data_IF_483599012936
#
_entry.id   IF_483599012936
#
_cell.length_a   1.000
_cell.length_b   1.000
_cell.length_c   1.000
_cell.angle_alpha   90.00
_cell.angle_beta   90.00
_cell.angle_gamma   90.00
#
_symmetry.space_group_name_H-M   'P 1'
#
loop_
_entity.id
_entity.type
_entity.pdbx_description
1 polymer ?
#
# COMPACT_ATOMS: atom_id res chain seq x y z
N UNK A 1 39.39 23.98 -4.96
CA UNK A 1 38.28 24.32 -5.32
C UNK A 1 37.08 23.38 -6.27
N UNK A 2 37.86 22.83 -7.44
CA UNK A 2 36.77 22.06 -8.53
C UNK A 2 36.47 20.59 -8.07
N UNK A 3 37.24 20.02 -7.04
CA UNK A 3 37.29 18.64 -6.24
C UNK A 3 35.90 18.78 -5.62
N UNK A 4 35.83 20.09 -4.55
CA UNK A 4 35.02 20.25 -3.41
C UNK A 4 33.73 20.56 -3.93
N UNK A 5 33.77 21.65 -5.02
CA UNK A 5 32.27 21.71 -5.65
C UNK A 5 32.03 20.12 -6.24
N UNK A 6 32.13 19.38 -6.91
CA UNK A 6 31.60 18.32 -7.05
C UNK A 6 31.38 17.40 -6.15
N UNK A 7 31.62 17.14 -4.97
CA UNK A 7 31.10 16.72 -3.64
C UNK A 7 30.03 17.08 -3.37
N UNK A 8 29.76 18.56 -2.93
CA UNK A 8 28.77 19.67 -2.43
C UNK A 8 27.27 19.16 -3.71
N UNK A 9 28.13 19.09 -4.66
CA UNK A 9 27.17 18.93 -5.70
C UNK A 9 26.37 17.18 -6.07
N UNK A 10 27.29 16.65 -5.64
CA UNK A 10 26.98 15.34 -5.64
C UNK A 10 26.36 14.92 -3.93
N UNK A 11 26.36 15.68 -3.12
CA UNK A 11 25.67 15.52 -2.06
C UNK A 11 24.33 16.69 -2.09
N UNK A 12 24.25 17.13 -3.10
CA UNK A 12 23.05 18.24 -2.96
C UNK A 12 22.17 17.15 -3.58
N UNK A 13 22.39 16.32 -4.94
CA UNK A 13 21.77 15.39 -5.78
C UNK A 13 21.44 14.29 -4.73
N UNK A 14 22.00 13.51 -3.40
CA UNK A 14 21.54 12.81 -2.83
C UNK A 14 20.71 13.34 -2.37
N UNK A 15 20.76 14.48 -1.74
CA UNK A 15 19.84 15.21 -0.55
C UNK A 15 18.06 15.10 -1.31
N UNK A 16 18.39 15.52 -2.84
CA UNK A 16 16.83 15.56 -3.63
C UNK A 16 16.23 14.67 -4.01
N UNK A 17 17.17 12.85 -3.92
CA UNK A 17 16.52 11.81 -4.19
C UNK A 17 16.30 11.09 -2.97
N UNK A 18 16.19 11.75 -1.61
CA UNK A 18 15.55 10.99 -0.51
C UNK A 18 13.75 11.12 -0.30
N UNK A 19 13.36 10.33 -1.56
CA UNK A 19 11.84 10.08 -1.05
C UNK A 19 11.64 9.73 0.11
N UNK A 20 10.65 10.53 1.14
CA UNK A 20 10.41 9.79 2.23
C UNK A 20 9.09 9.13 1.93
N UNK A 21 9.24 7.99 1.78
CA UNK A 21 7.82 7.32 2.07
C UNK A 21 6.86 6.85 2.88
N UNK A 22 7.37 8.25 3.98
CA UNK A 22 6.40 8.37 5.22
C UNK A 22 5.97 9.79 5.22
N UNK A 23 4.92 10.47 5.58
CA UNK A 23 4.60 11.21 5.76
C UNK A 23 3.12 11.96 7.11
N UNK A 24 4.17 12.56 7.94
CA UNK A 24 3.47 12.44 8.90
C UNK A 24 2.89 13.86 9.16
N UNK A 25 1.49 14.02 9.99
CA UNK A 25 0.62 15.31 10.09
C UNK A 25 0.36 15.31 11.31
N UNK A 26 0.73 16.66 12.01
CA UNK A 26 -0.20 17.14 13.27
C UNK A 26 -1.18 17.87 13.10
N UNK A 27 -2.61 17.31 13.79
CA UNK A 27 -3.59 17.83 13.73
C UNK A 27 -4.13 18.36 15.28
N UNK A 28 -4.85 19.22 15.50
CA UNK A 28 -5.85 19.52 16.22
C UNK A 28 -6.98 20.10 16.42
N UNK A 29 -7.44 19.84 17.49
CA UNK A 29 -9.22 20.59 17.57
C UNK A 29 -9.67 20.33 18.67
N UNK A 30 -11.02 21.29 19.33
CA UNK A 30 -10.91 21.56 20.32
C UNK A 30 -12.22 20.62 21.01
N UNK A 31 -11.92 20.08 21.50
CA UNK A 31 -12.11 18.56 22.33
C UNK A 31 -13.42 19.14 23.47
N UNK A 32 -14.65 18.48 22.84
CA UNK A 32 -15.84 19.09 23.93
C UNK A 32 -15.70 18.51 25.44
N UNK A 33 -15.15 16.70 25.53
CA UNK A 33 -14.93 16.15 26.40
C UNK A 33 -13.72 16.96 27.00
N UNK A 34 -13.13 17.33 27.02
CA UNK A 34 -11.71 18.06 28.13
C UNK A 34 -11.63 19.66 27.99
N UNK A 35 -13.01 20.09 27.05
CA UNK A 35 -13.14 21.63 27.33
C UNK A 35 -11.76 22.31 26.76
N UNK A 36 -11.15 21.72 25.90
CA UNK A 36 -9.95 22.29 25.63
C UNK A 36 -9.31 21.76 24.40
N UNK A 37 -7.90 21.71 24.02
CA UNK A 37 -7.44 21.73 22.47
C UNK A 37 -6.97 20.30 23.12
N UNK A 38 -7.24 19.23 22.33
CA UNK A 38 -6.43 18.18 21.82
C UNK A 38 -5.39 17.98 20.49
N UNK A 39 -4.65 17.31 20.19
CA UNK A 39 -3.54 17.07 19.72
C UNK A 39 -3.19 15.96 18.77
N UNK A 40 -3.38 15.42 18.21
CA UNK A 40 -2.87 13.98 17.93
C UNK A 40 -2.31 14.20 15.94
N UNK A 41 -1.10 12.96 16.34
CA UNK A 41 -0.32 12.92 14.98
C UNK A 41 -0.90 11.40 13.93
N UNK A 42 -0.63 11.91 12.70
CA UNK A 42 -1.07 10.48 11.58
C UNK A 42 -0.25 10.32 10.72
N UNK A 43 0.31 9.54 10.36
CA UNK A 43 1.57 8.99 9.72
C UNK A 43 0.51 8.06 8.64
N UNK A 44 0.67 8.77 6.95
CA UNK A 44 0.51 8.05 5.97
C UNK A 44 1.34 7.26 5.18
N UNK A 45 1.14 6.29 3.59
CA UNK A 45 2.57 6.72 2.81
C UNK A 45 2.45 8.10 2.03
N UNK A 46 3.70 8.40 1.72
CA UNK A 46 3.54 9.31 0.53
C UNK A 46 3.07 9.28 -1.07
N UNK A 47 2.70 8.18 -1.71
CA UNK A 47 2.36 7.36 -2.47
C UNK A 47 1.02 6.86 -2.45
N UNK A 48 -0.10 8.00 -1.92
CA UNK A 48 -1.64 7.78 -1.84
C UNK A 48 -2.09 7.22 -3.01
N UNK A 49 -3.08 6.32 -2.88
CA UNK A 49 -3.80 5.85 -4.06
C UNK A 49 -4.97 6.33 -3.50
N UNK A 50 -5.69 7.71 -4.58
CA UNK A 50 -6.78 8.68 -4.16
C UNK A 50 -7.70 7.48 -3.86
N UNK A 51 -8.48 7.68 -2.91
CA UNK A 51 -10.11 7.13 -2.36
C UNK A 51 -9.98 5.62 -1.68
N UNK A 52 -8.41 5.78 -1.12
CA UNK A 52 -8.24 4.17 -0.25
C UNK A 52 -8.85 4.68 0.93
N UNK A 53 -9.48 3.80 1.48
CA UNK A 53 -9.72 3.56 2.82
C UNK A 53 -8.70 3.11 3.78
N UNK A 54 -8.35 3.60 4.66
CA UNK A 54 -7.02 2.75 5.84
C UNK A 54 -7.55 2.05 6.82
N UNK A 55 -7.40 1.16 6.88
CA UNK A 55 -7.10 0.55 8.40
C UNK A 55 -6.33 1.54 9.88
N UNK A 56 -6.90 1.69 10.67
CA UNK A 56 -6.34 2.59 11.63
C UNK A 56 -5.38 2.10 12.64
N UNK A 57 -4.11 2.34 13.04
CA UNK A 57 -3.31 1.79 13.71
C UNK A 57 -3.39 2.51 15.29
N UNK A 58 -4.20 2.94 16.32
CA UNK A 58 -3.77 4.25 17.49
C UNK A 58 -2.91 2.84 18.33
N UNK A 59 -2.03 4.11 18.33
CA UNK A 59 -0.76 3.97 18.95
C UNK A 59 -1.10 5.08 20.11
N UNK A 60 -0.81 3.80 21.68
CA UNK A 60 -0.58 5.16 23.06
C UNK A 60 1.08 5.13 23.30
N UNK A 61 1.16 5.63 24.37
CA UNK A 61 2.71 6.06 24.47
C UNK A 61 3.36 6.67 23.15
N UNK A 62 2.61 7.22 22.64
CA UNK A 62 3.18 8.05 21.38
C UNK A 62 4.37 8.55 21.43
N UNK A 63 4.28 9.11 22.08
CA UNK A 63 6.15 10.14 22.70
C UNK A 63 7.23 9.45 22.23
N UNK A 64 7.40 7.57 23.00
CA UNK A 64 8.65 6.95 21.65
C UNK A 64 7.98 6.17 21.41
N UNK A 65 6.77 5.40 21.00
CA UNK A 65 6.66 4.26 20.43
C UNK A 65 5.93 4.43 18.67
N UNK A 66 5.63 6.14 18.78
CA UNK A 66 4.84 6.46 17.41
C UNK A 66 5.57 6.06 15.98
N UNK A 67 7.01 6.78 16.07
CA UNK A 67 7.80 6.82 15.21
C UNK A 67 8.44 5.71 14.57
N UNK A 68 9.03 4.63 15.40
CA UNK A 68 9.00 3.02 14.98
C UNK A 68 8.10 2.22 14.74
N UNK A 69 6.35 2.42 15.38
CA UNK A 69 5.16 1.50 14.50
C UNK A 69 5.33 2.63 13.29
N UNK A 70 5.31 3.93 13.36
CA UNK A 70 4.55 4.49 12.14
C UNK A 70 5.35 3.22 11.32
N UNK A 71 6.78 3.79 10.78
CA UNK A 71 7.97 3.60 9.57
C UNK A 71 7.85 2.26 9.40
N UNK A 72 7.63 1.26 10.58
CA UNK A 72 7.30 -0.12 10.25
C UNK A 72 6.30 -0.36 9.05
N UNK A 73 4.83 -0.06 9.92
CA UNK A 73 4.06 0.02 9.21
C UNK A 73 4.03 0.13 7.85
N UNK A 74 4.43 1.64 6.91
CA UNK A 74 4.23 2.18 5.94
C UNK A 74 5.31 1.26 5.22
N UNK A 75 6.41 0.82 5.65
CA UNK A 75 7.14 -0.14 5.39
C UNK A 75 6.24 -1.20 4.74
N UNK A 76 5.64 -1.85 5.78
CA UNK A 76 5.45 -3.33 5.16
C UNK A 76 4.18 -2.51 3.89
N UNK A 77 3.08 -1.79 4.63
CA UNK A 77 2.19 -1.92 3.19
C UNK A 77 2.93 -1.38 2.01
N UNK A 78 4.32 -0.59 2.21
CA UNK A 78 4.72 0.13 0.83
C UNK A 78 5.05 -1.75 -0.30
N UNK A 79 5.30 -2.47 0.59
CA UNK A 79 5.78 -3.78 -0.31
C UNK A 79 4.55 -5.10 -0.09
N UNK A 80 3.20 -4.28 -0.13
CA UNK A 80 2.13 -4.90 0.20
C UNK A 80 1.54 -6.22 1.18
N UNK A 81 2.39 -6.05 1.86
CA UNK A 81 2.81 -7.14 2.72
C UNK A 81 0.81 -7.18 3.93
N UNK A 82 0.66 -5.74 3.97
CA UNK A 82 -0.07 -5.25 5.06
C UNK A 82 -1.60 -4.75 4.13
N UNK A 83 -2.29 -4.45 4.67
CA UNK A 83 -3.51 -3.38 3.55
C UNK A 83 -3.15 -1.99 3.60
N UNK A 84 -3.28 -1.17 3.01
CA UNK A 84 -3.19 0.17 3.38
C UNK A 84 -3.49 0.41 4.54
N UNK A 85 -3.18 1.17 5.67
CA UNK A 85 -3.15 1.46 7.11
C UNK A 85 -2.59 2.51 7.41
N UNK A 86 -2.91 3.45 8.57
CA UNK A 86 -2.61 5.06 9.04
C UNK A 86 -2.26 4.41 10.24
N UNK A 87 -1.21 4.98 10.91
CA UNK A 87 -0.80 5.20 11.91
C UNK A 87 -1.24 6.73 12.59
N UNK A 88 -2.00 6.37 13.79
CA UNK A 88 -2.23 7.63 14.92
C UNK A 88 -2.05 7.71 15.77
N UNK A 89 -0.48 8.40 16.77
CA UNK A 89 -0.87 8.65 17.57
C UNK A 89 -1.81 9.56 18.38
N UNK A 90 -2.30 8.49 19.64
CA UNK A 90 -2.93 9.00 20.80
C UNK A 90 -2.71 10.21 21.69
N UNK A 91 -2.21 11.14 21.50
CA UNK A 91 -1.64 12.17 22.39
C UNK A 91 -2.30 12.12 23.82
N UNK A 92 -1.08 12.36 24.82
CA UNK A 92 -1.40 12.98 26.21
C UNK A 92 -1.80 14.48 26.10
N UNK A 93 -2.47 14.47 27.58
CA UNK A 93 -2.52 16.39 27.48
C UNK A 93 -0.78 16.82 28.04
N UNK A 94 0.12 16.26 28.34
CA UNK A 94 1.47 16.48 28.14
C UNK A 94 2.24 15.31 28.05
N UNK A 95 3.73 14.96 27.30
CA UNK A 95 4.35 14.23 27.06
C UNK A 95 4.75 13.24 28.10
N UNK A 96 4.26 12.04 27.95
CA UNK A 96 4.71 10.39 29.18
C UNK A 96 3.61 10.68 30.25
N UNK A 97 2.77 12.09 30.19
CA UNK A 97 1.47 11.48 30.66
C UNK A 97 0.41 10.61 31.02
N UNK A 98 0.85 9.10 31.42
CA UNK A 98 -0.29 8.03 31.51
C UNK A 98 -1.16 8.31 32.41
N UNK A 99 -1.61 9.69 33.21
CA UNK A 99 -2.44 9.74 34.02
C UNK A 99 -3.41 9.85 33.47
N UNK A 100 -3.69 10.70 32.10
CA UNK A 100 -4.77 10.47 31.00
C UNK A 100 -5.30 9.63 31.24
N UNK A 101 -4.72 8.60 30.52
CA UNK A 101 -5.56 6.82 30.82
C UNK A 101 -6.63 6.46 31.94
N UNK A 102 -5.99 7.24 33.36
CA UNK A 102 -6.55 6.64 34.30
C UNK A 102 -7.14 5.62 34.45
N UNK A 103 -6.46 4.33 34.05
CA UNK A 103 -6.66 2.68 34.32
C UNK A 103 -5.94 2.39 35.96
N UNK A 104 -7.50 1.81 36.53
CA UNK A 104 -6.59 1.04 37.46
C UNK A 104 -6.46 -0.39 37.39
N UNK A 105 -5.45 -1.00 37.43
CA UNK A 105 -4.61 -2.18 37.17
C UNK A 105 -5.96 -3.13 37.83
N UNK A 106 -5.50 -2.92 39.46
CA UNK A 106 -5.98 -4.07 40.47
C UNK A 106 -7.46 -4.35 40.28
N UNK A 107 -8.45 -3.68 39.43
CA UNK A 107 -9.45 -4.30 39.51
C UNK A 107 -10.27 -4.10 38.09
N UNK A 108 -9.37 -3.67 37.15
CA UNK A 108 -9.63 -3.20 35.42
C UNK A 108 -10.82 -2.29 35.86
N UNK A 109 -10.68 -1.25 36.11
CA UNK A 109 -11.45 0.30 35.99
C UNK A 109 -10.99 1.05 35.89
N UNK A 110 -11.70 2.21 35.17
CA UNK A 110 -11.18 4.33 34.73
C UNK A 110 -11.95 4.39 36.30
N UNK A 111 -11.19 5.23 36.42
CA UNK A 111 -11.18 6.40 37.42
C UNK A 111 -12.09 7.66 36.23
N UNK A 112 -12.55 8.73 36.80
CA UNK A 112 -13.31 9.99 35.92
C UNK A 112 -12.29 10.13 34.79
N UNK A 113 -11.04 10.43 34.73
CA UNK A 113 -9.82 10.66 33.57
C UNK A 113 -9.91 9.39 33.06
N UNK A 114 -9.50 8.36 32.76
CA UNK A 114 -10.13 7.28 32.15
C UNK A 114 -10.90 6.99 31.74
N UNK A 115 -12.59 7.33 31.90
CA UNK A 115 -13.48 7.44 31.26
C UNK A 115 -13.86 8.87 30.44
N UNK A 116 -13.03 10.03 30.47
CA UNK A 116 -13.01 11.16 29.38
C UNK A 116 -12.14 10.65 28.52
N UNK A 117 -11.01 9.93 29.01
CA UNK A 117 -9.99 9.33 28.17
C UNK A 117 -10.76 8.35 26.62
N UNK A 118 -11.47 7.40 27.28
CA UNK A 118 -11.88 6.18 26.73
C UNK A 118 -12.85 7.05 25.56
N UNK A 119 -13.83 7.78 26.03
CA UNK A 119 -14.99 8.38 25.14
C UNK A 119 -14.02 9.18 24.16
N UNK A 120 -13.04 10.16 24.89
CA UNK A 120 -12.22 10.82 23.46
C UNK A 120 -12.00 9.82 22.62
N UNK A 121 -11.28 8.78 22.77
CA UNK A 121 -10.64 8.13 21.27
C UNK A 121 -11.94 7.49 21.11
N UNK A 122 -13.21 7.20 21.64
CA UNK A 122 -13.93 6.06 20.82
C UNK A 122 -15.14 6.97 19.82
N UNK A 123 -14.87 8.16 19.98
CA UNK A 123 -16.20 9.27 19.54
C UNK A 123 -15.08 10.74 19.16
N UNK A 124 -14.37 11.65 19.73
CA UNK A 124 -14.42 12.56 19.05
C UNK A 124 -12.76 12.59 18.52
N UNK A 125 -12.08 11.68 18.99
CA UNK A 125 -10.93 11.59 18.01
C UNK A 125 -11.36 10.78 16.53
N UNK A 126 -12.35 9.89 16.88
CA UNK A 126 -12.44 8.96 15.68
C UNK A 126 -13.66 9.63 14.48
N UNK A 127 -14.05 10.68 14.74
CA UNK A 127 -15.15 11.92 14.34
C UNK A 127 -13.84 12.62 13.56
N UNK A 128 -12.86 13.19 14.39
CA UNK A 128 -11.88 13.64 13.56
C UNK A 128 -11.27 13.36 12.24
N UNK A 129 -10.78 12.25 13.01
CA UNK A 129 -9.50 11.38 11.92
C UNK A 129 -10.37 11.18 10.53
N UNK A 130 -11.60 10.83 10.57
CA UNK A 130 -13.16 10.63 9.52
C UNK A 130 -13.25 11.86 8.76
N UNK A 131 -12.77 13.05 9.52
CA UNK A 131 -13.06 13.68 8.64
C UNK A 131 -11.79 14.32 7.77
N UNK A 132 -10.07 13.85 8.21
CA UNK A 132 -9.01 13.95 7.49
C UNK A 132 -9.04 12.76 6.43
N UNK A 133 -8.99 11.75 6.81
CA UNK A 133 -8.51 10.26 5.99
C UNK A 133 -9.83 9.60 5.60
N UNK A 134 -10.13 8.75 5.13
CA UNK A 134 -11.00 7.86 4.48
C UNK A 134 -10.77 6.89 5.30
N UNK A 135 -11.73 6.07 6.05
CA UNK A 135 -11.35 5.19 6.76
C UNK A 135 -11.69 3.88 6.40
N UNK A 136 -11.31 2.76 6.47
CA UNK A 136 -12.24 1.03 6.86
C UNK A 136 -13.43 0.71 7.21
N UNK A 137 -12.86 1.28 8.63
CA UNK A 137 -13.42 0.66 9.98
C UNK A 137 -12.57 -0.40 10.56
N UNK A 138 -11.81 -0.93 10.18
CA UNK A 138 -10.81 -1.56 11.17
C UNK A 138 -9.87 -1.23 11.81
N UNK A 139 -10.07 -1.13 12.89
CA UNK A 139 -9.26 -0.61 14.37
C UNK A 139 -8.53 -1.11 15.10
N UNK A 140 -7.26 -0.93 15.21
CA UNK A 140 -6.20 -1.47 16.10
C UNK A 140 -5.80 -0.24 17.20
N UNK A 141 -6.08 -0.97 18.32
CA UNK A 141 -5.35 -0.41 19.41
C UNK A 141 -3.86 -1.31 19.91
N UNK A 142 -3.11 0.09 20.25
CA UNK A 142 -1.60 -0.77 20.75
C UNK A 142 -1.01 0.01 21.73
N UNK A 143 -0.65 -0.77 22.72
CA UNK A 143 -0.41 -0.41 23.96
C UNK A 143 0.88 -0.84 24.81
N UNK A 144 1.64 -0.58 25.30
CA UNK A 144 3.00 -1.05 25.80
C UNK A 144 2.96 -1.08 27.61
N UNK A 145 3.28 -1.93 28.37
CA UNK A 145 3.68 -1.71 29.37
C UNK A 145 2.08 -1.87 30.07
N UNK A 146 1.89 -0.80 31.21
CA UNK A 146 0.73 -0.14 31.47
C UNK A 146 -0.34 -0.29 31.04
N UNK A 147 -0.20 0.29 29.55
CA UNK A 147 -1.25 0.59 28.83
C UNK A 147 -1.71 -0.51 27.90
N UNK A 148 -0.39 -1.55 27.85
CA UNK A 148 -1.03 -2.83 27.26
C UNK A 148 -2.19 -3.56 28.20
N UNK A 149 -1.74 -3.42 29.24
CA UNK A 149 -2.59 -3.91 30.85
C UNK A 149 -4.06 -2.81 30.16
N UNK A 150 -4.26 -1.83 30.46
CA UNK A 150 -5.37 -0.86 30.08
C UNK A 150 -6.13 -1.23 28.83
N UNK A 151 -5.92 -2.10 27.95
CA UNK A 151 -6.27 -2.22 26.79
C UNK A 151 -7.07 -3.68 26.76
N UNK A 152 -6.79 -4.45 28.63
CA UNK A 152 -8.03 -5.66 28.44
C UNK A 152 -9.22 -4.98 29.02
N UNK A 153 -9.02 -3.83 29.74
CA UNK A 153 -10.59 -2.57 29.70
C UNK A 153 -11.26 -2.52 28.22
N UNK A 154 -10.65 -2.48 27.19
CA UNK A 154 -11.48 -2.16 25.81
C UNK A 154 -12.02 -3.42 25.72
N UNK A 155 -10.93 -4.32 25.69
CA UNK A 155 -11.23 -5.68 24.94
C UNK A 155 -12.85 -6.30 25.91
N UNK A 156 -12.69 -6.04 27.46
CA UNK A 156 -13.52 -6.64 27.96
C UNK A 156 -15.24 -6.13 28.42
N UNK A 157 -15.03 -4.46 27.40
CA UNK A 157 -16.16 -3.87 27.12
C UNK A 157 -16.62 -4.42 25.81
N UNK A 158 -16.13 -5.55 25.01
CA UNK A 158 -16.58 -5.29 23.59
C UNK A 158 -16.87 -4.73 22.78
N UNK A 159 -15.89 -3.71 22.38
CA UNK A 159 -16.15 -2.24 21.84
C UNK A 159 -15.96 -2.28 20.36
N UNK A 160 -17.46 -1.97 19.49
CA UNK A 160 -17.33 -2.14 18.44
C UNK A 160 -16.59 -1.34 17.62
N UNK A 161 -16.25 -0.17 18.07
CA UNK A 161 -15.28 0.80 17.32
C UNK A 161 -13.30 0.05 17.08
N UNK A 162 -13.05 -0.87 18.39
CA UNK A 162 -11.81 -0.96 18.08
C UNK A 162 -12.13 -2.71 18.29
N UNK A 163 -11.43 -3.46 16.80
CA UNK A 163 -11.86 -4.94 16.60
C UNK A 163 -10.48 -5.66 16.89
N UNK A 164 -9.48 -4.98 16.74
CA UNK A 164 -8.11 -5.65 17.34
C UNK A 164 -7.11 -5.06 18.43
N UNK A 165 -6.33 -5.60 18.58
CA UNK A 165 -5.16 -5.24 19.66
C UNK A 165 -4.40 -6.02 19.73
N UNK A 166 -3.02 -5.01 19.99
CA UNK A 166 -1.56 -5.42 19.72
C UNK A 166 -1.01 -4.97 21.82
N UNK A 167 -0.90 -6.24 22.45
CA UNK A 167 -0.13 -6.24 23.74
C UNK A 167 1.29 -5.99 23.56
N UNK A 168 2.14 -5.11 23.92
CA UNK A 168 3.48 -5.19 24.52
C UNK A 168 4.27 -5.15 25.59
N UNK A 169 4.50 -6.42 26.08
CA UNK A 169 4.75 -6.69 27.87
C UNK A 169 3.51 -6.75 28.71
N UNK A 170 2.46 -6.70 28.46
CA UNK A 170 1.10 -5.76 29.59
C UNK A 170 1.99 -6.38 30.93
N UNK A 171 1.63 -5.52 31.53
CA UNK A 171 1.66 -5.23 33.02
C UNK A 171 0.70 -5.93 34.24
N UNK A 172 1.19 -6.93 34.71
CA UNK A 172 0.69 -8.21 35.33
C UNK A 172 -0.81 -7.13 36.35
N UNK A 173 -1.75 -8.31 36.37
CA UNK A 173 -3.00 -7.95 37.16
C UNK A 173 -3.05 -8.58 38.07
N UNK A 174 -3.61 -8.71 39.24
CA UNK A 174 -4.11 -9.13 40.29
C UNK A 174 -4.97 -10.76 39.95
N UNK A 175 -5.92 -9.91 39.02
CA UNK A 175 -6.64 -10.89 38.96
C UNK A 175 -6.90 -10.25 36.93
N UNK A 176 -6.93 -11.62 36.56
CA UNK A 176 -7.43 -11.68 34.75
C UNK A 176 -9.42 -10.88 34.76
N UNK A 177 -9.38 -10.12 33.87
CA UNK A 177 -10.80 -9.70 33.76
C UNK A 177 -11.73 -10.79 32.99
N UNK A 178 -13.14 -10.61 33.58
CA UNK A 178 -13.48 -11.59 33.14
C UNK A 178 -14.25 -10.81 31.02
N UNK A 179 -13.78 -11.84 30.33
CA UNK A 179 -14.27 -11.33 28.98
C UNK A 179 -15.00 -12.71 28.22
N UNK A 180 -15.73 -11.49 27.66
CA UNK A 180 -16.95 -12.41 27.03
C UNK A 180 -16.45 -13.37 25.58
N UNK A 181 -17.27 -14.13 25.45
CA UNK A 181 -16.82 -15.61 24.49
C UNK A 181 -17.42 -14.85 23.24
N UNK A 182 -16.30 -15.06 22.59
CA UNK A 182 -16.69 -14.56 21.26
C UNK A 182 -17.37 -15.79 20.13
N UNK A 183 -18.78 -14.73 19.64
CA UNK A 183 -19.45 -16.03 18.86
C UNK A 183 -19.28 -15.40 17.23
N UNK A 184 -19.10 -14.27 17.05
CA UNK A 184 -18.84 -13.92 16.03
C UNK A 184 -18.19 -14.37 14.66
N UNK A 185 -18.77 -14.53 13.15
CA UNK A 185 -17.50 -15.12 11.93
C UNK A 185 -16.78 -14.53 12.09
N UNK A 186 -16.49 -13.45 12.09
CA UNK A 186 -14.93 -12.53 12.55
C UNK A 186 -14.18 -12.45 14.00
N UNK A 187 -14.32 -13.07 15.00
CA UNK A 187 -13.80 -12.62 16.14
C UNK A 187 -12.80 -11.64 15.71
N UNK A 188 -12.50 -10.67 17.39
CA UNK A 188 -11.76 -9.85 17.61
C UNK A 188 -10.21 -10.64 17.71
N UNK A 189 -9.27 -9.43 16.68
CA UNK A 189 -8.16 -10.15 16.95
C UNK A 189 -7.22 -9.93 17.98
N UNK A 190 -6.36 -10.29 18.73
CA UNK A 190 -5.94 -9.90 20.03
C UNK A 190 -3.75 -10.10 19.89
N UNK A 191 -3.03 -9.63 19.52
CA UNK A 191 -1.65 -9.80 19.67
C UNK A 191 -0.85 -9.71 20.40
N UNK A 192 -0.37 -10.54 21.83
CA UNK A 192 0.62 -10.71 22.50
C UNK A 192 1.92 -10.75 22.26
N UNK A 193 3.02 -9.86 22.58
CA UNK A 193 4.27 -9.50 22.49
C UNK A 193 5.02 -9.71 23.96
N UNK A 194 5.38 -10.51 24.27
CA UNK A 194 6.29 -10.44 25.63
C UNK A 194 7.64 -10.57 25.12
N UNK A 195 8.74 -10.16 26.48
CA UNK A 195 9.83 -10.17 25.86
C UNK A 195 10.72 -11.30 26.74
N UNK A 196 11.63 -12.65 26.23
CA UNK A 196 11.99 -13.13 27.59
C UNK A 196 13.42 -12.35 28.10
N UNK A 197 13.40 -11.31 28.54
CA UNK A 197 14.67 -10.76 29.30
C UNK A 197 13.72 -9.34 30.18
N UNK A 198 12.32 -9.47 29.68
CA UNK A 198 11.34 -8.82 31.12
C UNK A 198 11.43 -10.16 32.13
N UNK A 199 10.50 -9.25 33.24
CA UNK A 199 9.87 -10.43 34.73
C UNK A 199 9.25 -11.40 34.04
N UNK A 200 9.88 -12.31 35.13
CA UNK A 200 9.13 -13.43 34.84
C UNK A 200 7.61 -13.37 34.99
N UNK A 201 7.25 -12.77 36.19
CA UNK A 201 5.78 -12.58 36.38
C UNK A 201 4.98 -11.68 34.81
N UNK A 202 5.35 -10.82 34.44
CA UNK A 202 5.06 -10.10 32.58
C UNK A 202 4.93 -11.34 32.33
N UNK A 203 5.68 -12.08 31.83
CA UNK A 203 5.65 -12.97 31.09
C UNK A 203 4.82 -14.52 31.03
N UNK A 204 4.88 -14.63 32.47
CA UNK A 204 3.66 -15.62 33.05
C UNK A 204 2.41 -14.85 32.72
N UNK A 205 1.87 -13.24 33.04
CA UNK A 205 0.89 -13.25 32.69
C UNK A 205 0.15 -12.78 31.42
N UNK A 206 1.32 -12.49 30.43
CA UNK A 206 0.98 -12.82 28.69
C UNK A 206 0.63 -14.01 28.83
N UNK A 207 1.17 -14.80 29.27
CA UNK A 207 0.93 -16.60 28.88
C UNK A 207 -1.15 -16.73 29.06
N UNK A 208 -0.97 -16.39 30.30
CA UNK A 208 -2.30 -16.51 31.14
C UNK A 208 -3.39 -15.65 30.08
N UNK A 209 -2.87 -14.17 29.85
CA UNK A 209 -4.51 -14.13 28.65
C UNK A 209 -4.40 -14.17 27.57
N UNK A 210 -3.12 -14.88 27.22
CA UNK A 210 -3.85 -15.36 25.90
C UNK A 210 -4.11 -17.24 25.84
N UNK A 211 -4.17 -17.61 26.95
CA UNK A 211 -4.93 -18.98 27.27
C UNK A 211 -6.19 -18.51 28.05
N UNK A 212 -6.66 -17.83 28.30
CA UNK A 212 -7.65 -16.87 28.27
C UNK A 212 -8.60 -16.64 27.72
N UNK A 213 -7.76 -15.68 26.15
CA UNK A 213 -8.45 -15.45 25.16
C UNK A 213 -8.43 -16.53 24.12
N UNK A 214 -7.42 -17.41 24.17
CA UNK A 214 -8.08 -18.88 23.17
C UNK A 214 -9.56 -19.38 23.98
N UNK A 215 -9.59 -19.73 25.41
CA UNK A 215 -10.89 -20.34 25.53
C UNK A 215 -11.72 -19.23 25.23
N UNK A 216 -12.10 -18.28 25.28
CA UNK A 216 -12.97 -17.40 24.82
C UNK A 216 -13.02 -17.31 23.44
N UNK A 217 -12.35 -17.81 22.43
CA UNK A 217 -12.59 -18.04 21.35
C UNK A 217 -11.96 -16.61 20.48
N UNK A 218 -11.31 -15.82 21.05
CA UNK A 218 -10.40 -14.66 20.25
C UNK A 218 -9.60 -15.25 19.20
N UNK A 219 -9.36 -14.53 18.37
CA UNK A 219 -8.21 -15.18 17.68
C UNK A 219 -6.50 -14.18 18.21
N UNK A 220 -6.18 -15.10 19.20
CA UNK A 220 -5.67 -14.60 19.62
C UNK A 220 -4.17 -14.87 19.74
N UNK A 221 -2.65 -14.16 19.38
CA UNK A 221 -1.52 -14.91 19.10
C UNK A 221 -0.60 -14.41 20.40
N UNK A 222 -0.01 -15.30 20.97
CA UNK A 222 1.23 -14.98 21.66
C UNK A 222 2.81 -15.16 21.11
N UNK A 223 3.36 -14.15 20.97
CA UNK A 223 5.13 -14.19 20.88
C UNK A 223 5.89 -13.67 22.04
N UNK A 224 7.21 -14.72 22.56
CA UNK A 224 7.69 -14.70 23.12
C UNK A 224 8.85 -14.09 22.54
N UNK A 225 9.51 -13.04 22.85
CA UNK A 225 11.13 -12.24 21.57
C UNK A 225 12.18 -12.19 22.92
N UNK A 226 13.07 -12.43 21.79
CA UNK A 226 14.47 -11.91 22.66
C UNK A 226 14.74 -10.39 22.21
N UNK A 227 13.89 -9.86 23.79
CA UNK A 227 14.21 -8.55 24.01
C UNK A 227 13.69 -8.10 25.63
N UNK A 228 14.47 -6.88 25.78
CA UNK A 228 13.87 -6.72 27.31
C UNK A 228 12.58 -5.73 27.22
N UNK A 229 12.21 -5.02 28.44
CA UNK A 229 10.72 -4.65 28.74
C UNK A 229 10.59 -3.10 27.67
N UNK A 230 11.94 -1.83 27.51
CA UNK A 230 11.83 -1.59 26.52
C UNK A 230 11.65 -1.88 24.91
N UNK A 231 13.00 -2.94 24.68
CA UNK A 231 13.45 -2.99 23.10
C UNK A 231 12.04 -3.67 22.37
N UNK A 232 11.45 -4.40 23.35
CA UNK A 232 10.52 -5.27 22.87
C UNK A 232 9.50 -4.70 21.75
N UNK A 233 9.26 -3.57 21.93
CA UNK A 233 8.57 -2.62 20.53
C UNK A 233 9.27 -2.68 19.45
N UNK A 234 10.56 -1.73 19.44
CA UNK A 234 11.59 -1.75 18.36
C UNK A 234 12.26 -3.48 17.50
N UNK A 235 12.03 -4.32 18.34
CA UNK A 235 12.15 -5.56 18.17
C UNK A 235 11.24 -6.41 18.07
N UNK A 236 9.92 -6.17 17.91
CA UNK A 236 8.83 -7.29 17.95
C UNK A 236 7.43 -6.50 17.09
N UNK A 237 7.39 -5.26 16.46
CA UNK A 237 6.51 -4.59 15.71
C UNK A 237 6.00 -5.01 14.48
N UNK A 238 7.38 -5.73 13.79
CA UNK A 238 7.35 -5.62 12.31
C UNK A 238 6.63 -7.42 12.59
N UNK A 239 6.89 -8.02 13.18
CA UNK A 239 6.18 -8.93 13.45
C UNK A 239 4.68 -9.47 13.91
N UNK A 240 4.43 -8.02 15.18
CA UNK A 240 3.13 -7.86 15.92
C UNK A 240 2.32 -7.51 14.52
N UNK A 241 2.59 -6.41 13.69
CA UNK A 241 1.71 -6.19 12.36
C UNK A 241 1.52 -7.49 11.51
N UNK A 242 2.59 -7.92 11.09
CA UNK A 242 2.32 -9.11 10.04
C UNK A 242 1.51 -10.52 10.51
N UNK A 243 1.90 -10.51 12.01
CA UNK A 243 0.69 -11.51 13.07
C UNK A 243 -0.85 -11.31 12.76
N UNK A 244 -0.80 -9.48 12.86
CA UNK A 244 -1.86 -8.59 12.77
C UNK A 244 -2.85 -8.87 11.50
N UNK A 245 -2.16 -9.19 10.58
CA UNK A 245 -2.55 -9.70 9.23
C UNK A 245 -3.03 -10.49 8.07
N UNK A 246 -2.29 -11.77 9.44
CA UNK A 246 -1.95 -13.00 8.68
C UNK A 246 -3.21 -13.58 8.12
N UNK A 247 -3.92 -13.19 8.13
CA UNK A 247 -5.22 -13.80 6.87
C UNK A 247 -5.35 -12.66 6.23
N UNK A 248 -4.61 -11.48 5.97
CA UNK A 248 -4.85 -10.53 4.29
C UNK A 248 -4.10 -11.54 3.20
N UNK A 249 -5.24 -11.66 1.94
CA UNK A 249 -4.70 -12.25 0.79
C UNK A 249 -4.10 -10.52 -0.04
N UNK A 250 -2.72 -10.55 -0.15
CA UNK A 250 -1.84 -10.08 -0.80
C UNK A 250 -1.42 -10.04 -1.84
N UNK A 251 -0.61 -9.79 -2.90
CA UNK A 251 -0.31 -10.04 -4.03
C UNK A 251 0.21 -11.12 -3.84
N UNK A 252 1.48 -11.61 -3.41
CA UNK A 252 1.56 -13.11 -3.81
C UNK A 252 0.96 -14.54 -3.58
N UNK A 253 -0.17 -14.19 -2.31
CA UNK A 253 -0.77 -15.23 -1.76
C UNK A 253 -1.93 -14.92 -2.82
N UNK A 254 -2.57 -14.20 -3.47
CA UNK A 254 -3.29 -14.16 -4.91
C UNK A 254 -2.92 -14.79 -6.06
N UNK A 255 -1.28 -14.59 -6.44
CA UNK A 255 -0.90 -15.32 -7.24
C UNK A 255 -0.60 -17.19 -7.09
N UNK A 256 -1.16 -17.11 -5.95
CA UNK A 256 -0.42 -18.77 -5.69
C UNK A 256 -2.05 -19.33 -5.78
N UNK A 257 -3.41 -18.59 -5.47
CA UNK A 257 -4.89 -18.49 -5.39
C UNK A 257 -5.12 -18.64 -7.20
N UNK A 258 -4.18 -18.51 -7.97
CA UNK A 258 -4.80 -17.94 -9.18
C UNK A 258 -4.37 -19.07 -9.77
N UNK A 259 -2.71 -19.14 -9.38
CA UNK A 259 -2.05 -20.77 -10.25
C UNK A 259 -2.48 -21.96 -9.94
N UNK A 260 -3.40 -21.84 -8.50
CA UNK A 260 -4.15 -23.69 -8.27
C UNK A 260 -4.77 -23.34 -8.70
N UNK A 261 -5.79 -22.43 -8.86
CA UNK A 261 -6.86 -22.13 -8.64
C UNK A 261 -8.12 -23.78 -10.13
N UNK A 262 -8.95 -24.39 -9.43
CA UNK A 262 -9.75 -25.45 -9.91
C UNK A 262 -10.97 -24.58 -10.41
N UNK A 263 -11.40 -23.40 -9.53
CA UNK A 263 -12.49 -22.93 -9.82
C UNK A 263 -12.26 -22.01 -10.79
N UNK A 264 -13.63 -20.94 -11.65
CA UNK A 264 -13.60 -20.44 -12.35
C UNK A 264 -12.76 -18.93 -11.65
N UNK A 265 -12.27 -18.11 -12.64
CA UNK A 265 -11.05 -17.37 -11.83
C UNK A 265 -12.11 -15.88 -11.07
N UNK A 266 -13.49 -15.52 -11.54
CA UNK A 266 -14.37 -14.86 -10.84
C UNK A 266 -14.77 -15.38 -9.03
N UNK A 267 -14.87 -16.73 -9.37
CA UNK A 267 -14.68 -17.53 -7.94
C UNK A 267 -13.96 -17.12 -6.94
N UNK A 268 -12.70 -17.14 -7.22
CA UNK A 268 -11.31 -16.67 -6.59
C UNK A 268 -11.39 -15.16 -6.10
N UNK A 269 -11.68 -14.52 -7.11
CA UNK A 269 -11.87 -13.00 -6.86
C UNK A 269 -12.95 -12.81 -6.08
N UNK A 270 -14.00 -13.33 -5.94
CA UNK A 270 -14.86 -13.43 -5.13
C UNK A 270 -14.50 -14.02 -3.36
N UNK A 271 -13.95 -14.56 -3.37
CA UNK A 271 -13.31 -15.53 -2.11
C UNK A 271 -12.53 -14.36 -1.75
N UNK A 272 -11.56 -14.18 -2.62
CA UNK A 272 -10.10 -13.49 -1.98
C UNK A 272 -10.76 -11.72 -1.43
N UNK A 273 -11.68 -11.10 -2.32
CA UNK A 273 -12.09 -9.67 -1.98
C UNK A 273 -13.37 -9.99 -0.72
N UNK A 274 -14.57 -11.14 -0.74
CA UNK A 274 -14.55 -11.35 0.67
C UNK A 274 -14.24 -11.59 1.86
N UNK A 275 -13.34 -12.23 1.64
CA UNK A 275 -11.86 -12.34 2.70
C UNK A 275 -12.08 -11.46 3.49
N UNK A 276 -10.62 -10.60 2.80
CA UNK A 276 -9.98 -9.06 3.32
C UNK A 276 -11.46 -8.24 3.47
N UNK A 277 -12.52 -8.28 3.15
CA UNK A 277 -13.49 -7.17 3.41
C UNK A 277 -14.28 -7.95 4.95
N UNK A 278 -14.32 -9.13 5.05
CA UNK A 278 -15.09 -9.57 6.27
C UNK A 278 -13.80 -9.48 7.30
N UNK A 279 -12.71 -9.58 7.46
CA UNK A 279 -11.53 -9.50 8.15
C UNK A 279 -11.40 -8.07 8.82
N UNK A 280 -10.62 -7.61 7.62
CA UNK A 280 -10.00 -6.45 7.59
C UNK A 280 -10.80 -4.85 7.05
N UNK A 281 -12.26 -5.30 6.56
CA UNK A 281 -13.24 -4.13 6.37
C UNK A 281 -12.64 -3.21 4.69
N UNK A 282 -11.27 -4.19 4.04
CA UNK A 282 -10.56 -3.75 3.11
C UNK A 282 -11.09 -4.57 1.79
N UNK A 283 -11.57 -3.62 0.48
CA UNK A 283 -11.38 -4.52 -1.05
C UNK A 283 -10.56 -4.80 -1.45
N UNK A 284 -10.19 -5.45 -2.36
CA UNK A 284 -8.45 -5.16 -3.18
C UNK A 284 -8.49 -3.71 -3.69
N UNK A 285 -7.71 -3.41 -3.67
CA UNK A 285 -7.27 -2.22 -4.51
C UNK A 285 -7.54 -2.40 -5.84
N UNK A 286 -8.06 -1.19 -6.57
CA UNK A 286 -8.68 -0.82 -7.66
C UNK A 286 -7.13 -0.55 -8.57
N UNK A 287 -6.50 -0.13 -8.10
CA UNK A 287 -5.13 0.74 -8.82
C UNK A 287 -4.21 -0.44 -8.70
N UNK A 288 -4.41 -1.50 -7.79
CA UNK A 288 -3.28 -2.58 -7.21
C UNK A 288 -2.98 -3.52 -8.27
N UNK A 289 -1.76 -4.05 -8.21
CA UNK A 289 -1.77 -5.27 -9.45
C UNK A 289 -2.36 -6.56 -8.81
N UNK A 290 -3.24 -6.75 -7.91
CA UNK A 290 -4.00 -7.63 -7.52
C UNK A 290 -5.51 -8.00 -8.80
N UNK A 291 -6.04 -7.09 -8.71
CA UNK A 291 -7.02 -7.00 -9.63
C UNK A 291 -6.55 -7.69 -11.11
N UNK A 292 -5.42 -6.60 -11.50
CA UNK A 292 -5.28 -7.11 -12.82
C UNK A 292 -4.87 -8.47 -12.99
N UNK A 293 -4.20 -9.20 -11.88
CA UNK A 293 -3.83 -10.11 -12.32
C UNK A 293 -5.01 -11.36 -12.16
N UNK A 294 -6.15 -10.92 -11.02
CA UNK A 294 -7.29 -11.89 -11.91
C UNK A 294 -7.99 -12.01 -13.68
N UNK A 295 -8.09 -10.38 -13.72
CA UNK A 295 -8.51 -10.41 -15.45
C UNK A 295 -7.76 -10.82 -16.13
N UNK A 296 -6.68 -10.62 -16.46
CA UNK A 296 -5.52 -11.07 -16.79
C UNK A 296 -5.59 -12.76 -16.86
N UNK A 297 -5.82 -13.16 -15.73
CA UNK A 297 -5.33 -14.97 -15.83
C UNK A 297 -6.78 -15.27 -16.47
N UNK A 298 -7.97 -14.35 -16.19
CA UNK A 298 -8.99 -15.28 -17.26
C UNK A 298 -9.41 -14.62 -18.59
N UNK A 299 -8.50 -13.92 -18.85
CA UNK A 299 -8.25 -13.63 -20.49
C UNK A 299 -7.21 -14.73 -20.62
N UNK A 300 -6.02 -15.24 -19.88
CA UNK A 300 -5.20 -16.17 -20.60
C UNK A 300 -6.11 -17.30 -20.64
N UNK A 301 -7.02 -18.07 -19.56
CA UNK A 301 -7.90 -19.25 -19.69
C UNK A 301 -9.10 -19.14 -20.93
N UNK A 302 -9.12 -18.18 -21.36
CA UNK A 302 -10.39 -17.39 -22.25
C UNK A 302 -11.90 -17.65 -21.64
N UNK A 303 -12.05 -17.38 -20.39
CA UNK A 303 -12.87 -17.73 -19.35
C UNK A 303 -14.00 -16.53 -19.23
N UNK A 304 -14.70 -16.26 -20.61
CA UNK A 304 -15.43 -14.96 -21.15
C UNK A 304 -16.66 -14.74 -19.51
N UNK A 305 -17.12 -15.42 -19.39
CA UNK A 305 -18.26 -15.26 -18.03
C UNK A 305 -16.86 -14.14 -17.14
N UNK A 306 -16.04 -15.08 -16.51
CA UNK A 306 -15.27 -14.33 -15.24
C UNK A 306 -14.55 -13.13 -16.18
N UNK A 307 -14.38 -12.89 -17.12
CA UNK A 307 -13.67 -11.54 -18.07
C UNK A 307 -14.82 -10.56 -17.93
N UNK A 308 -16.13 -11.11 -18.10
CA UNK A 308 -17.27 -10.32 -17.90
C UNK A 308 -17.53 -9.39 -16.78
N UNK A 309 -17.71 -10.23 -15.70
CA UNK A 309 -17.97 -9.78 -14.15
C UNK A 309 -16.84 -8.74 -13.85
N UNK A 310 -15.55 -9.09 -13.97
CA UNK A 310 -14.21 -9.07 -13.58
C UNK A 310 -14.15 -7.38 -14.48
N UNK A 311 -14.36 -7.56 -15.45
CA UNK A 311 -14.34 -5.49 -16.16
C UNK A 311 -15.73 -4.81 -15.60
N UNK A 312 -16.84 -5.25 -15.46
CA UNK A 312 -17.65 -4.69 -15.00
C UNK A 312 -17.57 -4.61 -13.65
N UNK A 313 -17.25 -5.13 -12.46
CA UNK A 313 -16.61 -5.11 -11.07
C UNK A 313 -15.53 -3.53 -11.17
N UNK A 314 -14.74 -3.71 -11.73
CA UNK A 314 -13.20 -2.94 -12.30
C UNK A 314 -13.66 -1.38 -12.74
N UNK A 315 -14.90 -1.64 -14.18
CA UNK A 315 -15.24 -0.52 -14.26
C UNK A 315 -16.61 0.19 -13.37
N UNK A 316 -16.91 -0.07 -12.67
CA UNK A 316 -17.72 0.01 -11.43
C UNK A 316 -16.68 1.08 -10.19
N UNK A 317 -15.83 0.45 -9.94
CA UNK A 317 -14.75 1.04 -8.57
C UNK A 317 -14.08 1.62 -9.26
N UNK A 318 -13.97 2.04 -10.27
CA UNK A 318 -13.26 2.80 -11.17
C UNK A 318 -13.59 4.24 -11.13
N UNK A 319 -15.42 3.98 -10.92
CA UNK A 319 -16.14 5.80 -10.71
C UNK A 319 -15.69 6.06 -9.79
N UNK A 320 -15.28 5.34 -8.55
CA UNK A 320 -15.04 5.85 -7.22
C UNK A 320 -13.41 6.44 -7.51
N UNK A 321 -13.05 5.87 -8.39
CA UNK A 321 -11.55 6.65 -8.67
C UNK A 321 -11.00 6.75 -9.63
N UNK A 322 -11.90 7.85 -10.50
CA UNK A 322 -11.65 8.54 -11.56
C UNK A 322 -10.52 9.27 -11.99
N UNK A 323 -9.94 10.03 -10.74
CA UNK A 323 -9.08 10.63 -10.43
C UNK A 323 -7.52 10.06 -10.35
N UNK A 324 -7.57 8.58 -10.30
CA UNK A 324 -6.83 7.92 -9.82
C UNK A 324 -5.86 7.95 -11.23
N UNK A 325 -4.63 7.87 -12.02
CA UNK A 325 -4.08 7.83 -13.32
C UNK A 325 -3.69 6.81 -13.39
N UNK A 326 -3.05 5.08 -12.64
CA UNK A 326 -2.67 4.54 -12.48
C UNK A 326 -3.70 3.55 -13.09
N UNK A 327 -4.70 3.25 -11.96
CA UNK A 327 -6.26 2.97 -12.29
C UNK A 327 -6.71 2.79 -13.69
N UNK A 328 -6.94 4.07 -13.86
CA UNK A 328 -6.87 4.58 -15.73
C UNK A 328 -6.19 3.36 -16.40
N UNK A 329 -4.83 3.86 -16.12
CA UNK A 329 -3.65 2.69 -17.00
C UNK A 329 -4.04 1.76 -17.20
N UNK A 330 -4.15 0.96 -16.06
CA UNK A 330 -4.49 -0.35 -15.61
C UNK A 330 -5.65 -1.11 -16.44
N UNK A 331 -6.74 -0.29 -16.49
CA UNK A 331 -7.48 -0.60 -17.45
C UNK A 331 -7.37 -0.22 -19.03
N UNK A 332 -6.94 0.78 -19.29
CA UNK A 332 -6.69 0.83 -20.56
C UNK A 332 -5.44 -0.36 -21.27
N UNK A 333 -4.71 -0.99 -20.12
CA UNK A 333 -3.67 -1.90 -20.85
C UNK A 333 -4.58 -3.16 -20.59
N UNK A 334 -5.57 -3.62 -19.44
CA UNK A 334 -6.68 -4.81 -19.65
C UNK A 334 -7.58 -4.81 -20.75
N UNK A 335 -8.09 -3.07 -21.27
CA UNK A 335 -8.74 -3.53 -22.67
C UNK A 335 -8.29 -3.80 -23.58
N UNK A 336 -6.82 -2.96 -23.79
CA UNK A 336 -5.59 -3.19 -25.22
C UNK A 336 -5.85 -4.39 -25.20
N UNK A 337 -5.62 -5.47 -23.87
CA UNK A 337 -5.45 -7.33 -24.14
C UNK A 337 -6.64 -7.67 -24.54
N UNK A 338 -7.92 -7.48 -24.65
CA UNK A 338 -9.36 -7.78 -24.82
C UNK A 338 -9.50 -7.30 -26.02
N UNK A 339 -8.52 -6.85 -26.81
CA UNK A 339 -8.48 -5.88 -28.42
C UNK A 339 -9.47 -4.47 -27.94
N UNK A 340 -10.15 -3.93 -27.04
CA UNK A 340 -11.36 -3.03 -27.39
C UNK A 340 -10.14 -1.75 -27.55
N UNK A 341 -9.30 -1.46 -28.35
CA UNK A 341 -8.70 -0.43 -28.88
C UNK A 341 -8.92 0.90 -28.24
N UNK A 342 -10.06 1.11 -29.03
CA UNK A 342 -10.83 2.77 -28.56
C UNK A 342 -11.30 2.86 -27.40
N UNK A 343 -11.60 2.26 -26.39
CA UNK A 343 -11.30 1.98 -25.04
C UNK A 343 -10.08 2.26 -23.95
N UNK A 344 -9.38 1.43 -24.73
CA UNK A 344 -8.61 1.67 -24.35
C UNK A 344 -7.03 2.51 -24.43
N UNK A 345 -7.77 3.08 -25.49
CA UNK A 345 -6.58 4.35 -26.21
C UNK A 345 -7.49 5.65 -24.95
N UNK A 346 -8.78 5.69 -24.90
CA UNK A 346 -9.43 6.49 -23.78
C UNK A 346 -9.28 6.63 -22.58
N UNK A 347 -8.58 4.94 -21.99
CA UNK A 347 -8.11 5.14 -20.89
C UNK A 347 -6.47 5.56 -20.41
N UNK A 348 -6.09 5.19 -21.61
CA UNK A 348 -4.62 5.48 -21.34
C UNK A 348 -4.42 6.95 -21.92
N UNK A 349 -4.88 7.74 -22.43
CA UNK A 349 -5.07 8.95 -22.52
C UNK A 349 -4.72 9.77 -21.01
N UNK A 350 -6.47 9.70 -21.00
CA UNK A 350 -6.43 9.95 -18.95
C UNK A 350 -5.61 9.77 -17.98
N UNK A 351 -5.12 8.72 -18.26
CA UNK A 351 -3.80 8.36 -17.32
C UNK A 351 -2.58 9.15 -17.64
N UNK A 352 -2.45 9.30 -18.80
CA UNK A 352 -1.22 10.11 -19.38
C UNK A 352 -1.48 11.94 -18.82
N UNK A 353 -3.01 12.44 -18.86
CA UNK A 353 -3.35 13.65 -18.59
C UNK A 353 -3.16 13.92 -17.30
N UNK A 354 -3.78 12.53 -16.17
CA UNK A 354 -3.93 12.38 -14.61
C UNK A 354 -2.34 12.69 -14.03
N UNK A 355 -1.64 12.45 -14.84
CA UNK A 355 -0.35 12.41 -13.97
C UNK A 355 0.39 13.49 -14.26
N UNK A 356 0.14 14.11 -15.81
CA UNK A 356 0.75 15.53 -15.80
C UNK A 356 0.01 16.69 -14.78
N UNK A 357 -1.58 16.43 -14.54
CA UNK A 357 -2.09 17.40 -13.88
C UNK A 357 -1.58 17.14 -12.61
N UNK A 358 -1.26 16.32 -11.70
CA UNK A 358 -0.62 15.81 -10.60
C UNK A 358 0.62 16.39 -10.80
N UNK A 359 1.55 16.57 -11.72
CA UNK A 359 3.31 16.20 -11.27
C UNK A 359 4.00 15.80 -11.55
N UNK A 360 3.42 14.23 -11.44
CA UNK A 360 3.48 13.29 -11.51
C UNK A 360 4.63 12.42 -13.30
N UNK A 361 4.54 13.26 -13.98
CA UNK A 361 4.97 12.75 -15.26
C UNK A 361 5.58 11.98 -15.63
N UNK A 362 7.07 11.95 -14.83
CA UNK A 362 7.73 11.02 -14.65
C UNK A 362 8.05 9.53 -14.14
N UNK A 363 6.15 9.47 -13.77
CA UNK A 363 5.71 8.01 -13.66
C UNK A 363 4.81 7.03 -14.87
N UNK A 364 5.66 7.73 -16.03
CA UNK A 364 4.54 7.30 -17.19
C UNK A 364 4.91 6.54 -17.81
N UNK A 365 6.49 6.33 -17.44
CA UNK A 365 7.33 5.31 -18.50
C UNK A 365 6.52 4.38 -19.00
N UNK A 366 6.19 3.39 -18.35
CA UNK A 366 5.43 2.11 -19.19
C UNK A 366 3.99 2.47 -19.47
N UNK A 367 3.23 3.52 -19.19
CA UNK A 367 1.88 3.82 -19.55
C UNK A 367 2.74 4.46 -21.11
N UNK A 368 3.42 5.06 -21.65
CA UNK A 368 3.66 5.75 -22.69
C UNK A 368 4.07 4.70 -23.85
N UNK A 369 4.93 3.46 -23.42
CA UNK A 369 5.48 2.69 -23.53
C UNK A 369 3.73 1.56 -24.54
N UNK A 370 3.07 1.09 -23.12
CA UNK A 370 1.41 0.35 -24.06
C UNK A 370 0.84 1.70 -24.43
N UNK A 371 0.83 2.67 -24.96
CA UNK A 371 0.05 3.82 -25.61
C UNK A 371 0.21 3.10 -26.65
N UNK A 372 1.79 3.49 -27.32
CA UNK A 372 2.23 4.37 -28.23
C UNK A 372 2.59 2.84 -28.86
N UNK A 373 2.85 1.72 -28.72
CA UNK A 373 3.35 0.49 -28.87
C UNK A 373 2.45 -0.60 -29.09
N UNK A 374 1.09 -0.31 -28.33
CA UNK A 374 0.25 -1.87 -27.79
C UNK A 374 -1.21 -0.95 -28.58
N UNK A 375 -1.49 0.20 -28.61
CA UNK A 375 -2.68 0.39 -28.62
C UNK A 375 -2.86 1.26 -29.89
N UNK A 376 -1.99 2.56 -29.87
CA UNK A 376 -2.32 3.26 -30.77
C UNK A 376 -1.92 3.11 -32.28
N UNK A 377 -1.04 1.72 -32.71
CA UNK A 377 -0.72 1.63 -33.46
C UNK A 377 -1.80 0.59 -34.33
N UNK A 378 -2.54 0.23 -33.51
CA UNK A 378 -3.98 -0.89 -34.03
C UNK A 378 -5.13 -0.12 -34.19
N UNK A 379 -4.79 1.39 -33.87
CA UNK A 379 -6.41 2.25 -34.24
C UNK A 379 -5.33 3.03 -35.66
N UNK A 380 -4.48 2.69 -36.05
CA UNK A 380 -3.40 3.29 -37.27
C UNK A 380 -3.06 4.79 -36.84
N UNK A 381 -2.97 5.67 -35.68
CA UNK A 381 -2.43 6.42 -34.98
C UNK A 381 -1.30 6.66 -34.59
N UNK A 382 -0.04 6.52 -35.96
CA UNK A 382 0.93 6.15 -35.89
C UNK A 382 1.92 7.52 -35.72
N UNK A 383 1.19 8.70 -35.95
CA UNK A 383 1.92 9.77 -35.05
C UNK A 383 1.82 10.55 -34.17
N UNK A 384 0.50 10.32 -33.45
CA UNK A 384 0.08 9.94 -32.18
C UNK A 384 1.32 9.18 -31.13
N UNK A 385 1.09 8.63 -32.05
CA UNK A 385 2.24 6.91 -31.12
C UNK A 385 3.99 7.96 -30.71
N UNK A 386 4.02 8.07 -31.97
CA UNK A 386 5.54 8.67 -32.23
C UNK A 386 5.55 10.32 -31.60
N UNK A 387 4.59 11.12 -31.19
CA UNK A 387 4.33 12.22 -30.06
C UNK A 387 4.62 11.75 -28.90
N UNK A 388 4.07 10.69 -28.43
CA UNK A 388 4.04 10.35 -27.41
C UNK A 388 5.59 9.44 -26.46
N UNK A 389 6.17 9.11 -27.45
CA UNK A 389 7.54 8.77 -27.55
C UNK A 389 8.37 9.76 -26.87
N UNK A 390 8.27 10.89 -28.21
CA UNK A 390 9.32 12.01 -27.97
C UNK A 390 8.71 12.86 -26.89
N UNK A 391 7.58 12.84 -26.42
CA UNK A 391 7.81 13.88 -25.01
C UNK A 391 7.75 13.24 -23.94
N UNK A 392 8.10 11.83 -23.99
CA UNK A 392 8.51 11.04 -23.25
C UNK A 392 10.73 11.51 -22.95
N UNK A 393 10.96 11.27 -24.04
CA UNK A 393 12.01 11.52 -24.26
C UNK A 393 12.63 13.42 -23.05
N UNK A 394 11.41 14.14 -23.51
CA UNK A 394 11.60 14.94 -22.51
C UNK A 394 11.33 15.10 -20.91
N UNK A 395 11.02 14.39 -20.84
CA UNK A 395 10.71 14.26 -19.56
C UNK A 395 11.91 13.24 -18.83
N UNK A 396 11.88 12.26 -19.60
CA UNK A 396 12.67 11.27 -19.25
C UNK A 396 14.21 11.33 -19.44
N UNK A 397 15.11 12.36 -19.53
CA UNK A 397 16.48 12.95 -19.98
C UNK A 397 17.45 12.21 -19.44
N UNK A 398 17.42 11.10 -18.35
CA UNK A 398 18.35 10.37 -17.98
C UNK A 398 18.18 8.84 -19.25
N UNK A 399 16.69 8.64 -19.19
CA UNK A 399 16.80 7.57 -19.97
C UNK A 399 15.90 7.46 -21.35
N UNK A 400 16.57 8.66 -22.22
CA UNK A 400 15.95 8.86 -23.10
C UNK A 400 16.59 8.04 -24.09
N UNK A 401 16.88 7.09 -23.79
CA UNK A 401 17.63 5.95 -25.44
C UNK A 401 16.65 4.65 -25.53
N UNK A 402 15.88 4.57 -24.22
CA UNK A 402 14.95 3.64 -23.83
C UNK A 402 13.70 4.26 -25.15
N UNK A 403 13.25 5.38 -24.88
CA UNK A 403 12.14 5.83 -26.46
C UNK A 403 12.18 6.32 -27.07
N UNK A 404 14.20 6.48 -27.34
CA UNK A 404 14.64 6.23 -28.94
C UNK A 404 14.26 4.85 -29.50
N UNK A 405 14.88 3.89 -28.94
CA UNK A 405 14.13 2.17 -28.69
C UNK A 405 12.38 1.64 -29.09
N UNK A 406 11.87 2.48 -28.61
CA UNK A 406 10.45 2.19 -28.75
C UNK A 406 9.92 3.02 -29.91
N UNK A 407 10.64 4.23 -30.54
CA UNK A 407 10.08 4.67 -32.01
C UNK A 407 10.85 4.09 -32.63
N UNK A 408 12.02 3.31 -32.57
CA UNK A 408 12.68 2.21 -33.44
C UNK A 408 11.37 1.15 -33.71
N UNK A 409 11.29 0.46 -32.78
CA UNK A 409 10.52 -0.81 -32.46
C UNK A 409 9.03 -0.17 -33.32
N UNK A 410 8.62 0.97 -32.87
CA UNK A 410 6.91 1.59 -33.61
C UNK A 410 6.86 1.74 -35.17
N UNK A 411 8.41 2.18 -35.40
CA UNK A 411 8.81 2.61 -37.20
C UNK A 411 8.64 1.16 -37.96
N UNK A 412 9.73 0.27 -37.54
CA UNK A 412 10.03 -0.78 -38.36
C UNK A 412 9.40 -1.79 -38.16
N UNK A 413 8.38 -1.72 -37.23
CA UNK A 413 7.20 -2.98 -36.74
C UNK A 413 5.67 -2.32 -37.70
N UNK A 414 5.47 -1.25 -37.92
CA UNK A 414 4.70 -0.41 -38.73
C UNK A 414 5.03 -0.05 -39.92
N UNK A 415 6.10 -0.18 -39.98
CA UNK A 415 6.81 0.21 -41.61
C UNK A 415 6.09 2.10 -41.92
N UNK A 416 6.56 2.67 -41.15
CA UNK A 416 6.20 3.93 -40.57
C UNK A 416 7.21 5.00 -40.54
N UNK A 417 7.70 5.95 -41.13
CA UNK A 417 9.01 7.07 -40.64
C UNK A 417 10.08 6.19 -40.42
N UNK A 418 10.66 4.88 -41.40
CA UNK A 418 11.34 3.53 -41.60
C UNK A 418 13.01 4.70 -41.05
N UNK A 419 13.10 5.71 -41.99
CA UNK A 419 14.75 6.14 -41.78
C UNK A 419 14.70 6.87 -40.41
N UNK A 420 13.36 7.74 -39.65
CA UNK A 420 13.86 8.23 -38.15
C UNK A 420 13.68 6.98 -37.41
N UNK A 421 13.34 5.72 -37.36
CA UNK A 421 13.34 4.67 -36.73
C UNK A 421 14.62 4.10 -36.81
N UNK A 422 15.38 4.15 -37.79
CA UNK A 422 16.70 3.65 -38.09
C UNK A 422 17.58 4.20 -37.06
N UNK A 423 17.41 5.69 -37.36
CA UNK A 423 18.37 6.71 -36.76
C UNK A 423 18.34 6.68 -35.08
N UNK A 424 16.72 6.42 -34.63
CA UNK A 424 16.25 6.17 -33.29
C UNK A 424 17.02 4.74 -32.70
N UNK A 425 17.24 3.58 -33.66
CA UNK A 425 17.68 2.43 -33.18
C UNK A 425 19.75 2.72 -32.98
N UNK A 426 19.88 3.64 -33.90
CA UNK A 426 21.35 3.96 -33.66
C UNK A 426 21.90 4.57 -32.58
N UNK A 427 20.80 5.42 -31.89
CA UNK A 427 20.89 6.03 -30.66
C UNK A 427 20.61 5.59 -29.42
N UNK A 428 19.85 3.79 -29.74
CA UNK A 428 19.44 3.86 -28.30
C UNK A 428 20.85 2.75 -28.03
N UNK A 429 21.08 2.05 -29.32
CA UNK A 429 22.18 0.93 -28.87
C UNK A 429 23.96 1.24 -28.36
N UNK A 430 23.90 3.02 -28.19
CA UNK A 430 24.89 3.60 -28.33
C UNK A 430 24.63 4.07 -26.49
N UNK A 431 23.58 3.29 -25.72
CA UNK A 431 23.50 3.55 -24.69
C UNK A 431 22.87 2.03 -23.76
N UNK A 432 23.83 0.95 -24.12
CA UNK A 432 23.25 -0.47 -23.47
C UNK A 432 23.01 -0.62 -22.24
N UNK A 433 23.72 0.27 -21.19
CA UNK A 433 22.86 0.24 -19.84
C UNK A 433 21.75 0.81 -19.87
N UNK A 434 21.16 1.67 -20.50
CA UNK A 434 19.61 2.08 -20.42
C UNK A 434 18.83 1.31 -20.89
N UNK A 435 19.50 0.51 -21.75
CA UNK A 435 18.27 -0.67 -22.41
C UNK A 435 18.20 -1.78 -21.51
N UNK A 436 19.55 -2.13 -20.92
CA UNK A 436 19.46 -3.39 -20.14
C UNK A 436 18.70 -3.15 -18.73
N UNK A 437 18.56 -1.93 -17.94
CA UNK A 437 17.84 -1.24 -17.24
C UNK A 437 16.54 -1.26 -17.01
N UNK A 438 16.60 -1.31 -18.32
CA UNK A 438 14.53 -1.14 -19.34
C UNK A 438 14.58 -2.50 -19.32
N UNK A 439 15.03 -3.70 -19.25
CA UNK A 439 14.82 -5.04 -19.53
C UNK A 439 14.72 -5.10 -21.12
N UNK A 440 15.79 -4.66 -22.17
CA UNK A 440 15.91 -4.26 -23.47
C UNK A 440 17.34 -5.00 -23.10
N UNK A 441 17.13 -6.43 -23.66
CA UNK A 441 18.71 -6.63 -24.90
C UNK A 441 19.07 -6.15 -26.35
N UNK A 442 20.75 -5.70 -26.17
CA UNK A 442 21.22 -5.04 -27.33
C UNK A 442 21.15 -5.61 -28.20
N UNK A 443 21.42 -6.92 -28.30
CA UNK A 443 21.75 -7.56 -29.44
C UNK A 443 19.46 -7.44 -30.27
N UNK A 444 18.77 -7.83 -29.48
CA UNK A 444 17.18 -7.39 -29.83
C UNK A 444 17.03 -5.74 -30.56
N UNK A 445 17.88 -4.71 -29.89
CA UNK A 445 17.65 -3.89 -30.49
C UNK A 445 18.66 -3.37 -32.09
N UNK A 446 19.67 -4.53 -31.74
CA UNK A 446 21.42 -4.19 -33.43
C UNK A 446 20.13 -5.25 -34.43
N UNK A 447 19.07 -6.21 -34.00
CA UNK A 447 18.65 -7.45 -34.80
C UNK A 447 17.28 -5.99 -35.43
N UNK A 448 15.92 -5.25 -35.21
CA UNK A 448 15.83 -4.77 -35.23
C UNK A 448 16.43 -3.34 -36.52
N UNK A 449 17.26 -2.79 -36.04
CA UNK A 449 18.29 -1.59 -36.57
C UNK A 449 18.60 -2.54 -38.00
N UNK A 450 19.13 -4.19 -38.29
CA UNK A 450 19.41 -4.46 -39.41
C UNK A 450 18.49 -4.89 -40.34
N UNK A 451 17.22 -4.77 -39.83
CA UNK A 451 15.57 -5.20 -40.26
C UNK A 451 15.53 -3.91 -41.13
N UNK A 452 15.58 -2.73 -40.05
CA UNK A 452 15.16 -1.33 -40.58
C UNK A 452 15.88 -0.90 -41.90
N UNK A 453 17.29 -0.90 -41.66
CA UNK A 453 18.44 -0.83 -42.72
C UNK A 453 18.14 -1.52 -43.96
N UNK A 454 17.79 -2.65 -43.98
CA UNK A 454 17.18 -3.61 -45.46
C UNK A 454 15.69 -2.99 -45.53
N UNK A 455 14.53 -2.64 -45.36
CA UNK A 455 13.59 -1.78 -45.51
C UNK A 455 14.23 -1.04 -46.13
N UNK A 456 14.94 0.36 -45.82
CA UNK A 456 15.30 1.50 -45.65
C UNK A 456 15.62 1.29 -47.48
N UNK A 457 16.77 0.41 -47.52
CA UNK A 457 17.49 -0.12 -48.67
C UNK A 457 17.00 -0.51 -49.74
N UNK A 458 15.56 -1.32 -49.53
CA UNK A 458 14.23 -1.63 -50.65
C UNK A 458 14.04 -0.51 -51.16
N UNK A 459 13.62 0.65 -50.19
CA UNK A 459 12.43 1.65 -50.59
C UNK A 459 13.26 2.77 -51.87
N UNK A 460 14.92 2.75 -51.30
CA UNK A 460 15.26 3.62 -52.14
C UNK A 460 15.62 2.89 -53.35
N UNK A 461 15.53 1.96 -53.67
CA UNK A 461 15.45 1.33 -55.45
C UNK A 461 14.14 1.33 -55.79
N UNK A 462 13.27 1.25 -55.28
CA UNK A 462 12.17 1.87 -56.35
C UNK A 462 11.60 3.54 -56.38
#
# INVERSE_FOLDING_TARGET
MKKILLIYFCLICNIAMSQNIMKVEQHSFKSKIYNGTRSFRVALPTSTYQNVKYNLLFVLDADYTFDVIASTTIYLQTFDYIPPTAVVAVDYSSPGNRNDVGYNISDNSLDANGKLFYDYVNTELAEEISRIIPTSGFNTLIGHSYTASYLNYYISQNNDYIRSYILFSPEEMPQIPDFKTQNQAVPTIIRIITSSDDTESRQSFGNDLYETFKEKQYDARLRNIKADHMSVIPTGIAQAITDLYDKYYNTDSIYEIIEHANTPIWECFTHVNNHNLSYYKQALPVSGSCISAFLWTAIQKDEKESIDKLRNYYENALKDNESDPNALGVMGDLLGKLGLWEEAGYYLQRCLDGYKQSGQDHETLYWRKVYALNVLPRLGQYEKAWTILEDGKKIYTADKAIFSYYQGVLSITNKFRIKDGVEQLRIAIKHPDTLINNFVKTEEAEELLNKGMAMENSENRH
#
